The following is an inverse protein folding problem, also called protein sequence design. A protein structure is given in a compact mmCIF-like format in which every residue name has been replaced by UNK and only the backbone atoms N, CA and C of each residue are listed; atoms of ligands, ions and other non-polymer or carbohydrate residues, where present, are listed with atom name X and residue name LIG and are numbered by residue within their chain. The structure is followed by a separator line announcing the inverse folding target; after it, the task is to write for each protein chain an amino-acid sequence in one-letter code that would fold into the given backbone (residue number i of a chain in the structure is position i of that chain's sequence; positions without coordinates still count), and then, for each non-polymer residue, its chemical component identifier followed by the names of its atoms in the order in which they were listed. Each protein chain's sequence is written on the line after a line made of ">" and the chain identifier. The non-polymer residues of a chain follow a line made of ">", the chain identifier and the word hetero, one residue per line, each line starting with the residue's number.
data_IF_160312958010
#
_entry.id   IF_160312958010
#
_cell.length_a   1.000
_cell.length_b   1.000
_cell.length_c   1.000
_cell.angle_alpha   90.00
_cell.angle_beta   90.00
_cell.angle_gamma   90.00
#
_symmetry.space_group_name_H-M   'P 1'
#
loop_
_entity.id
_entity.type
_entity.pdbx_description
1 polymer ?
#
# COMPACT_ATOMS: atom_id res chain seq x y z
N UNK A 1 7.81 16.73 58.98
CA UNK A 1 7.52 17.34 57.80
C UNK A 1 8.37 15.67 56.86
N UNK A 2 7.60 15.44 55.65
CA UNK A 2 8.05 14.67 54.97
C UNK A 2 6.78 13.65 53.95
N UNK A 3 5.77 14.00 54.15
CA UNK A 3 4.42 13.77 53.51
C UNK A 3 3.82 14.57 51.95
N UNK A 4 4.80 15.90 52.17
CA UNK A 4 4.14 16.76 51.18
C UNK A 4 5.24 16.89 50.14
N UNK A 5 6.31 16.08 50.29
CA UNK A 5 7.24 15.97 48.85
C UNK A 5 6.79 14.50 48.24
N UNK A 6 6.16 13.69 48.76
CA UNK A 6 5.57 12.57 48.27
C UNK A 6 4.34 12.55 46.99
N UNK A 7 3.44 13.59 47.52
CA UNK A 7 2.42 13.80 46.96
C UNK A 7 2.50 14.25 45.41
N UNK A 8 3.30 15.68 45.92
CA UNK A 8 3.82 16.73 44.57
C UNK A 8 4.68 15.66 43.63
N UNK A 9 5.18 15.39 43.93
CA UNK A 9 5.86 13.81 43.52
C UNK A 9 5.26 13.12 42.27
N UNK A 10 4.26 12.66 42.56
CA UNK A 10 2.94 11.81 42.67
C UNK A 10 2.40 12.61 41.14
N UNK A 11 1.44 13.79 41.46
CA UNK A 11 0.65 14.71 41.24
C UNK A 11 1.76 15.60 39.66
N UNK A 12 2.81 15.75 39.84
CA UNK A 12 3.73 16.24 39.26
C UNK A 12 3.97 15.18 37.71
N UNK A 13 4.13 13.70 37.84
CA UNK A 13 4.42 12.93 37.43
C UNK A 13 2.77 12.42 36.50
N UNK A 14 1.42 12.91 37.02
CA UNK A 14 0.57 12.31 36.65
C UNK A 14 0.05 14.10 35.60
N UNK A 15 0.68 14.91 35.65
CA UNK A 15 0.37 16.20 34.59
C UNK A 15 1.66 15.64 33.66
N UNK A 16 2.55 15.36 34.31
CA UNK A 16 3.43 14.94 32.84
C UNK A 16 2.75 13.76 32.18
N UNK A 17 2.41 13.05 32.59
CA UNK A 17 1.75 11.42 31.94
C UNK A 17 0.46 12.68 30.86
N UNK A 18 -0.42 13.60 31.39
CA UNK A 18 -1.38 13.86 30.91
C UNK A 18 -1.03 15.01 29.87
N UNK A 19 0.26 15.67 29.91
CA UNK A 19 0.96 16.43 28.90
C UNK A 19 1.52 15.55 27.55
N UNK A 20 1.96 14.54 27.83
CA UNK A 20 2.26 13.49 26.82
C UNK A 20 0.73 12.97 25.99
N UNK A 21 0.42 12.72 26.92
CA UNK A 21 -1.05 11.91 26.05
C UNK A 21 -1.59 12.84 25.04
N UNK A 22 -1.62 14.73 25.47
CA UNK A 22 -2.25 15.18 25.04
C UNK A 22 -1.12 15.72 23.33
N UNK A 23 0.21 14.99 23.46
CA UNK A 23 0.80 15.08 22.03
C UNK A 23 0.84 14.29 21.42
N UNK A 24 -0.06 13.18 21.36
CA UNK A 24 -0.60 12.07 20.46
C UNK A 24 -1.61 13.31 19.90
N UNK A 25 -1.31 13.58 18.93
CA UNK A 25 -2.26 13.84 17.74
C UNK A 25 -2.31 15.07 16.80
N UNK A 26 -0.88 14.00 15.43
CA UNK A 26 -1.22 14.79 14.42
C UNK A 26 -1.48 13.43 13.69
N UNK A 27 -2.33 13.45 13.19
CA UNK A 27 -3.02 12.60 12.17
C UNK A 27 -2.58 11.70 11.18
N UNK A 28 -3.11 10.62 11.20
CA UNK A 28 -2.79 9.50 9.81
C UNK A 28 -3.33 10.44 8.73
N UNK A 29 -2.24 10.94 8.20
CA UNK A 29 -2.46 11.69 6.65
C UNK A 29 -1.86 10.50 5.92
N UNK A 30 -2.78 10.33 4.51
CA UNK A 30 -2.82 9.62 3.50
C UNK A 30 -1.13 10.22 3.00
N UNK A 31 0.13 10.31 3.52
CA UNK A 31 1.09 11.10 2.56
C UNK A 31 1.53 10.12 1.64
N UNK A 32 1.33 10.51 0.42
CA UNK A 32 1.82 9.97 -0.85
C UNK A 32 0.76 9.28 -1.66
N UNK A 33 -0.21 9.17 -1.66
CA UNK A 33 -1.16 8.44 -2.55
C UNK A 33 -1.73 9.11 -3.45
N UNK A 34 -1.61 9.11 -4.93
CA UNK A 34 -2.45 9.44 -6.01
C UNK A 34 -3.70 9.01 -6.25
N UNK A 35 -4.68 10.09 -6.59
CA UNK A 35 -5.85 9.98 -6.73
C UNK A 35 -6.19 10.04 -7.96
N UNK A 36 -7.35 9.73 -8.29
CA UNK A 36 -8.41 9.82 -9.74
C UNK A 36 -8.37 11.41 -10.15
N UNK A 37 -8.07 12.76 -9.33
CA UNK A 37 -8.40 13.92 -9.42
C UNK A 37 -6.68 14.26 -9.69
N UNK A 38 -5.89 13.49 -9.29
CA UNK A 38 -4.54 13.85 -9.89
C UNK A 38 -3.87 13.73 -11.51
N UNK A 39 -4.97 13.03 -12.14
CA UNK A 39 -4.99 13.17 -13.73
C UNK A 39 -6.26 13.77 -14.41
N UNK A 40 -6.07 13.85 -15.66
CA UNK A 40 -6.91 14.45 -16.22
C UNK A 40 -8.35 14.34 -16.31
N UNK A 41 -9.38 14.61 -16.61
CA UNK A 41 -11.15 13.85 -16.71
C UNK A 41 -10.79 13.07 -17.64
N UNK A 42 -10.29 13.09 -18.93
CA UNK A 42 -10.60 11.91 -19.62
C UNK A 42 -9.10 11.02 -20.00
N UNK A 43 -8.07 11.36 -18.93
CA UNK A 43 -7.29 10.12 -18.70
C UNK A 43 -8.01 8.89 -18.70
N UNK A 44 -7.17 7.62 -19.83
CA UNK A 44 -7.95 6.48 -19.54
C UNK A 44 -6.66 5.91 -18.73
N UNK A 45 -7.24 5.19 -17.28
CA UNK A 45 -6.19 3.76 -17.10
C UNK A 45 -7.07 2.68 -17.80
N UNK A 46 -5.91 1.87 -18.00
CA UNK A 46 -6.67 0.03 -18.57
C UNK A 46 -5.51 -1.19 -18.38
N UNK A 47 -5.84 -1.86 -18.46
CA UNK A 47 -4.78 -3.16 -18.61
C UNK A 47 -4.88 -3.96 -19.73
N UNK A 48 -4.06 -4.57 -20.12
CA UNK A 48 -3.35 -5.26 -20.97
C UNK A 48 -2.97 -6.83 -20.90
N UNK A 49 -3.11 -7.66 -21.90
CA UNK A 49 -2.50 -9.05 -22.15
C UNK A 49 -1.94 -9.43 -23.80
N UNK A 50 -0.76 -10.32 -23.59
CA UNK A 50 -0.46 -11.11 -24.74
C UNK A 50 -1.35 -12.80 -25.14
N UNK A 51 -1.46 -13.01 -26.16
CA UNK A 51 -2.40 -13.99 -26.36
C UNK A 51 -1.24 -15.39 -25.81
N UNK A 52 -0.33 -14.98 -26.39
CA UNK A 52 0.54 -16.37 -25.43
C UNK A 52 0.89 -16.39 -24.18
N UNK A 53 0.87 -15.48 -23.15
CA UNK A 53 0.66 -15.54 -22.02
C UNK A 53 -0.17 -15.83 -21.36
N UNK A 54 -1.89 -15.54 -21.70
CA UNK A 54 -2.67 -16.15 -21.24
C UNK A 54 -4.00 -16.75 -21.79
N UNK A 55 -4.23 -17.17 -22.84
CA UNK A 55 -4.89 -17.70 -23.69
C UNK A 55 -4.52 -19.68 -23.56
N UNK A 56 -3.67 -20.10 -23.13
CA UNK A 56 -3.28 -21.14 -23.76
C UNK A 56 -3.52 -22.37 -24.90
N UNK A 57 -4.05 -23.25 -24.50
CA UNK A 57 -4.91 -23.86 -25.92
C UNK A 57 -4.01 -24.09 -27.04
N UNK A 58 -2.63 -24.83 -26.90
CA UNK A 58 -1.75 -24.13 -28.04
C UNK A 58 -1.89 -25.11 -29.14
N UNK A 59 -2.54 -26.37 -28.94
CA UNK A 59 -2.62 -27.96 -29.92
C UNK A 59 -4.19 -28.08 -30.13
N UNK A 60 -5.11 -26.80 -29.60
CA UNK A 60 -6.27 -27.01 -29.74
C UNK A 60 -6.86 -26.36 -31.45
N UNK A 61 -8.25 -26.76 -31.86
CA UNK A 61 -9.22 -25.60 -32.37
C UNK A 61 -8.44 -24.89 -33.96
N UNK A 62 -7.02 -26.08 -34.66
CA UNK A 62 -6.77 -25.74 -35.82
C UNK A 62 -5.63 -24.53 -35.50
N UNK A 63 -5.37 -24.31 -34.26
CA UNK A 63 -4.03 -22.84 -33.98
C UNK A 63 -3.01 -23.60 -34.53
N UNK A 64 -1.95 -22.72 -35.69
CA UNK A 64 -0.72 -22.75 -36.08
C UNK A 64 0.00 -21.91 -34.93
N UNK A 65 0.97 -23.22 -34.74
CA UNK A 65 2.61 -22.76 -33.85
C UNK A 65 2.90 -21.78 -34.35
N UNK A 66 3.33 -20.51 -33.36
CA UNK A 66 4.19 -19.55 -33.54
C UNK A 66 5.75 -19.26 -33.18
N UNK A 67 6.39 -18.27 -33.64
CA UNK A 67 7.53 -18.22 -33.24
C UNK A 67 8.05 -18.93 -31.62
N UNK A 68 7.28 -18.42 -30.70
CA UNK A 68 6.99 -18.50 -29.24
C UNK A 68 7.06 -20.21 -28.96
N UNK A 69 6.10 -20.77 -29.74
CA UNK A 69 6.08 -22.59 -29.79
C UNK A 69 7.25 -23.04 -30.03
N UNK A 70 7.47 -22.04 -30.95
CA UNK A 70 8.84 -22.92 -31.48
C UNK A 70 10.05 -23.03 -30.17
N UNK A 71 10.39 -21.81 -30.09
CA UNK A 71 11.59 -21.18 -29.14
C UNK A 71 11.28 -22.17 -27.56
N UNK A 72 10.22 -22.36 -27.07
CA UNK A 72 9.91 -22.63 -25.66
C UNK A 72 10.04 -24.28 -25.60
N UNK A 73 9.92 -25.09 -26.52
CA UNK A 73 9.61 -26.59 -26.77
C UNK A 73 11.21 -27.00 -26.94
N UNK A 74 12.42 -26.43 -27.36
CA UNK A 74 13.32 -26.71 -28.21
C UNK A 74 14.28 -27.25 -26.67
N UNK A 75 13.45 -27.53 -25.86
CA UNK A 75 14.81 -27.88 -24.28
C UNK A 75 15.13 -29.07 -24.62
#
# INVERSE_FOLDING_TARGET
>A
MGRVLCTSSFWSLVIILLLVSSLESCSGHDENGFSRSDFPPNFIFGSGTSAYQVEGAVNEDGRTPGIWDTYTHSG
#
